data_IF_551693321751
#
_entry.id   IF_551693321751
#
_cell.length_a   1.000
_cell.length_b   1.000
_cell.length_c   1.000
_cell.angle_alpha   90.00
_cell.angle_beta   90.00
_cell.angle_gamma   90.00
#
_symmetry.space_group_name_H-M   'P 1'
#
loop_
_entity.id
_entity.type
_entity.pdbx_description
1 polymer ?
#
# COMPACT_ATOMS: atom_id res chain seq x y z
N UNK A 1 22.12 14.42 -52.96
CA UNK A 1 20.75 14.92 -52.51
C UNK A 1 20.11 14.54 -51.25
N UNK A 2 20.12 15.21 -50.51
CA UNK A 2 20.17 15.02 -48.69
C UNK A 2 18.79 14.76 -48.66
N UNK A 3 18.31 13.34 -48.40
CA UNK A 3 17.27 12.79 -47.68
C UNK A 3 16.86 12.45 -46.13
N UNK A 4 17.15 13.96 -44.98
CA UNK A 4 16.94 13.90 -43.66
C UNK A 4 15.63 13.49 -43.42
N UNK A 5 15.21 12.47 -43.16
CA UNK A 5 13.57 12.23 -42.98
C UNK A 5 14.07 12.66 -41.23
N UNK A 6 13.23 13.89 -40.88
CA UNK A 6 13.14 14.78 -39.41
C UNK A 6 11.45 13.35 -38.99
N UNK A 7 11.84 13.11 -37.87
CA UNK A 7 10.80 12.39 -36.63
C UNK A 7 9.63 13.65 -36.82
N UNK A 8 7.99 13.49 -36.91
CA UNK A 8 7.16 14.66 -36.83
C UNK A 8 7.34 15.33 -35.60
N UNK A 9 7.31 16.81 -35.62
CA UNK A 9 7.05 17.31 -34.16
C UNK A 9 5.82 17.37 -33.57
N UNK A 10 5.71 17.07 -33.00
CA UNK A 10 4.09 17.01 -31.80
C UNK A 10 4.55 17.92 -30.76
N UNK A 11 4.17 19.12 -32.12
CA UNK A 11 3.29 20.38 -31.51
C UNK A 11 2.08 20.30 -32.34
N UNK A 12 1.24 19.91 -31.81
CA UNK A 12 -0.41 20.20 -32.46
C UNK A 12 -0.87 19.76 -30.36
N UNK A 13 -1.43 21.39 -29.86
CA UNK A 13 -1.96 21.30 -29.17
C UNK A 13 -3.11 20.70 -28.52
N UNK A 14 -3.21 19.61 -27.28
CA UNK A 14 -4.16 19.07 -27.61
C UNK A 14 -5.57 20.09 -27.44
N UNK A 15 -6.37 19.98 -27.53
CA UNK A 15 -7.49 20.79 -27.77
C UNK A 15 -8.53 20.84 -26.67
N UNK A 16 -7.88 20.82 -25.47
CA UNK A 16 -8.51 20.43 -23.85
C UNK A 16 -7.36 21.60 -22.97
N UNK A 17 -6.84 22.56 -23.52
CA UNK A 17 -6.42 23.50 -22.70
C UNK A 17 -7.59 24.77 -22.48
N UNK A 18 -8.39 24.13 -21.49
CA UNK A 18 -9.12 25.50 -21.13
C UNK A 18 -8.36 25.80 -19.81
N UNK A 19 -7.17 27.02 -20.30
CA UNK A 19 -7.02 28.05 -19.21
C UNK A 19 -8.26 28.89 -18.38
N UNK A 20 -8.81 27.98 -17.85
CA UNK A 20 -9.56 27.81 -16.44
C UNK A 20 -9.31 29.04 -15.30
N UNK A 21 -8.99 30.46 -15.61
CA UNK A 21 -8.10 30.93 -14.21
C UNK A 21 -9.24 30.77 -12.86
N UNK A 22 -9.99 29.92 -12.92
CA UNK A 22 -10.88 29.86 -11.40
C UNK A 22 -10.60 28.27 -11.23
N UNK A 23 -9.75 27.45 -11.94
CA UNK A 23 -9.48 26.52 -11.65
C UNK A 23 -8.55 25.85 -10.50
N UNK A 24 -7.60 26.86 -10.68
CA UNK A 24 -6.09 26.88 -9.74
C UNK A 24 -6.97 27.38 -8.16
N UNK A 25 -7.44 28.42 -8.47
CA UNK A 25 -8.05 29.14 -7.20
C UNK A 25 -8.94 28.22 -6.25
N UNK A 26 -9.80 27.48 -6.92
CA UNK A 26 -10.91 26.34 -5.95
C UNK A 26 -9.93 24.92 -5.64
N UNK A 27 -9.26 24.83 -6.21
CA UNK A 27 -8.10 23.59 -6.01
C UNK A 27 -7.36 23.92 -4.60
N UNK A 28 -6.92 25.38 -4.96
CA UNK A 28 -5.65 25.72 -3.61
C UNK A 28 -6.60 26.22 -2.39
N UNK A 29 -7.66 26.68 -3.20
CA UNK A 29 -9.06 27.06 -1.45
C UNK A 29 -9.13 25.94 -0.37
N UNK A 30 -9.53 24.42 -1.39
CA UNK A 30 -10.13 23.59 -0.90
C UNK A 30 -9.09 22.82 -0.28
N UNK A 31 -7.47 22.60 -0.97
CA UNK A 31 -6.79 22.08 -0.47
C UNK A 31 -6.01 22.45 0.84
N UNK A 32 -6.68 24.00 1.32
CA UNK A 32 -6.41 25.10 1.71
C UNK A 32 -6.93 24.35 3.21
N UNK A 33 -8.25 25.01 2.88
CA UNK A 33 -9.51 24.33 3.92
C UNK A 33 -9.28 22.87 4.44
N UNK A 34 -8.82 21.70 3.96
CA UNK A 34 -8.36 20.32 4.06
C UNK A 34 -6.99 20.65 5.44
N UNK A 35 -6.44 21.30 4.79
CA UNK A 35 -4.72 21.56 6.20
C UNK A 35 -5.84 22.22 7.34
N UNK A 36 -6.08 22.92 6.93
CA UNK A 36 -6.93 23.69 8.16
C UNK A 36 -7.41 22.91 9.03
N UNK A 37 -8.41 21.65 8.97
CA UNK A 37 -9.01 20.58 9.69
C UNK A 37 -7.61 19.62 10.33
N UNK A 38 -6.81 19.88 10.30
CA UNK A 38 -5.21 19.58 10.14
C UNK A 38 -5.42 17.73 9.94
N UNK A 39 -5.95 17.82 8.65
CA UNK A 39 -5.61 16.26 7.53
C UNK A 39 -4.43 16.74 6.86
N UNK A 40 -3.05 15.95 6.47
CA UNK A 40 -2.56 16.13 6.13
C UNK A 40 -2.31 14.42 5.13
N UNK A 41 -2.18 14.98 3.54
CA UNK A 41 -1.74 13.73 2.63
C UNK A 41 -0.79 13.43 2.84
N UNK A 42 0.24 14.19 3.43
CA UNK A 42 2.06 13.92 3.42
C UNK A 42 2.12 12.41 4.12
N UNK A 43 2.84 11.49 3.37
CA UNK A 43 3.50 10.18 3.60
C UNK A 43 4.37 10.33 4.66
N UNK A 44 4.32 9.85 5.93
CA UNK A 44 5.58 9.60 6.77
C UNK A 44 6.57 8.49 5.97
N UNK A 45 7.54 9.14 5.88
CA UNK A 45 8.64 8.48 5.29
C UNK A 45 9.46 7.15 6.30
N UNK A 46 9.62 6.24 6.05
CA UNK A 46 10.77 5.51 6.94
C UNK A 46 11.80 4.83 6.13
N UNK A 47 12.88 4.41 6.05
CA UNK A 47 14.29 3.57 5.38
C UNK A 47 14.58 2.47 6.12
N UNK A 48 13.94 1.04 5.90
CA UNK A 48 14.58 -0.17 6.51
C UNK A 48 15.34 -0.69 5.78
N UNK A 49 16.68 -1.13 6.21
CA UNK A 49 16.94 -2.14 5.66
C UNK A 49 16.93 -3.74 5.84
N UNK A 50 16.69 -4.28 4.32
CA UNK A 50 15.98 -5.76 4.38
C UNK A 50 17.48 -6.89 4.86
N UNK A 51 17.67 -7.27 5.67
CA UNK A 51 18.86 -8.43 6.43
C UNK A 51 18.87 -9.90 5.18
N UNK A 52 19.92 -9.99 5.49
CA UNK A 52 19.94 -11.74 5.01
C UNK A 52 19.06 -12.23 6.14
N UNK A 53 19.22 -11.92 7.25
CA UNK A 53 18.25 -12.75 8.48
C UNK A 53 16.87 -12.38 8.31
N UNK A 54 15.77 -11.66 7.67
CA UNK A 54 14.81 -11.29 7.36
C UNK A 54 14.30 -12.35 6.54
N UNK A 55 13.40 -13.28 7.13
CA UNK A 55 12.46 -14.42 6.73
C UNK A 55 10.98 -13.82 5.75
N UNK A 56 10.27 -12.50 6.13
CA UNK A 56 9.55 -11.99 5.44
C UNK A 56 8.91 -10.76 5.70
N UNK A 57 8.22 -10.39 4.91
CA UNK A 57 7.51 -8.82 4.54
C UNK A 57 5.80 -8.93 4.86
N UNK A 58 5.33 -8.39 5.80
CA UNK A 58 4.08 -8.54 5.99
C UNK A 58 3.51 -6.95 5.62
N UNK A 59 2.73 -6.96 4.53
CA UNK A 59 1.59 -5.21 4.61
C UNK A 59 0.25 -5.06 4.38
N UNK A 60 -0.39 -5.04 5.30
CA UNK A 60 -1.57 -5.13 5.72
C UNK A 60 -2.53 -4.09 6.15
N UNK A 61 -3.92 -4.05 5.56
CA UNK A 61 -4.61 -3.11 6.23
C UNK A 61 -4.78 -3.10 7.51
N UNK A 62 -5.43 -2.45 8.51
CA UNK A 62 -6.22 -2.10 9.66
C UNK A 62 -6.95 -3.56 9.69
N UNK A 63 -7.72 -3.86 8.86
CA UNK A 63 -8.47 -4.71 9.39
C UNK A 63 -8.03 -6.11 9.54
N UNK A 64 -6.58 -6.24 9.76
CA UNK A 64 -5.96 -7.46 10.09
C UNK A 64 -5.95 -7.44 12.08
N UNK A 65 -5.31 -5.80 12.09
CA UNK A 65 -4.25 -5.73 13.01
C UNK A 65 -4.99 -5.20 14.57
N UNK A 66 -5.10 -5.94 15.88
CA UNK A 66 -5.61 -4.85 16.45
C UNK A 66 -4.59 -4.14 17.16
N UNK A 67 -4.89 -2.79 16.92
CA UNK A 67 -3.30 -1.49 16.93
C UNK A 67 -3.73 -1.06 18.55
N UNK A 68 -5.24 -0.81 18.90
CA UNK A 68 -5.74 -0.18 20.51
C UNK A 68 -5.83 -0.88 21.04
N UNK A 69 -6.77 -0.14 22.51
CA UNK A 69 -7.74 -0.85 23.20
C UNK A 69 -8.97 -1.08 22.49
N UNK A 70 -9.92 -1.85 22.58
CA UNK A 70 -10.85 -1.52 21.88
C UNK A 70 -10.98 -2.16 20.39
N UNK A 71 -9.92 -2.01 19.30
CA UNK A 71 -9.97 -2.53 18.03
C UNK A 71 -9.90 -4.28 18.30
N UNK A 72 -10.13 -4.84 17.29
CA UNK A 72 -10.89 -5.86 17.25
C UNK A 72 -9.87 -6.72 15.30
N UNK A 73 -9.37 -8.10 15.58
CA UNK A 73 -8.27 -8.33 14.86
C UNK A 73 -7.49 -9.41 16.03
N UNK A 74 -6.20 -9.54 15.35
CA UNK A 74 -5.24 -10.01 15.66
C UNK A 74 -3.77 -9.05 16.11
N UNK A 75 -3.06 -9.49 16.95
CA UNK A 75 -2.17 -8.84 17.98
C UNK A 75 -0.88 -9.05 16.66
N UNK A 76 0.52 -8.04 17.25
CA UNK A 76 1.44 -8.69 16.17
C UNK A 76 2.26 -10.39 16.45
N UNK A 77 1.94 -10.86 17.77
CA UNK A 77 2.34 -11.94 18.30
C UNK A 77 1.52 -13.16 17.86
N UNK A 78 0.55 -12.81 17.40
CA UNK A 78 -0.46 -13.83 17.09
C UNK A 78 -0.14 -13.95 15.12
N UNK A 79 -0.32 -13.06 14.66
CA UNK A 79 -0.06 -12.71 13.24
C UNK A 79 1.47 -13.65 13.22
N UNK A 80 2.49 -13.23 13.74
CA UNK A 80 4.30 -14.38 13.83
C UNK A 80 3.82 -15.48 14.31
N UNK A 81 2.61 -15.92 15.45
CA UNK A 81 2.22 -17.26 15.25
C UNK A 81 1.66 -18.10 14.47
N UNK A 82 1.00 -17.34 13.65
CA UNK A 82 0.47 -18.21 12.13
C UNK A 82 1.24 -18.12 11.22
N UNK A 83 1.91 -16.86 11.26
CA UNK A 83 2.88 -17.29 9.97
C UNK A 83 4.02 -18.52 9.99
N UNK A 84 4.38 -18.28 11.40
CA UNK A 84 5.29 -19.49 11.68
C UNK A 84 4.50 -21.36 11.51
N UNK A 85 3.49 -21.03 11.78
CA UNK A 85 2.61 -22.48 11.28
C UNK A 85 2.00 -22.57 9.90
N UNK A 86 2.31 -21.74 9.13
CA UNK A 86 2.21 -21.79 7.96
C UNK A 86 3.55 -21.77 6.66
N UNK A 87 4.87 -21.27 7.82
CA UNK A 87 6.28 -21.45 6.70
C UNK A 87 6.14 -22.31 5.56
N UNK A 88 5.65 -23.19 5.78
CA UNK A 88 5.71 -24.24 4.46
C UNK A 88 4.59 -24.32 3.53
N UNK A 89 3.72 -23.26 3.87
CA UNK A 89 2.78 -23.26 2.75
C UNK A 89 3.01 -21.97 1.72
N UNK A 90 1.78 -21.93 0.63
CA UNK A 90 2.29 -20.76 -0.27
C UNK A 90 1.98 -19.44 0.47
N UNK A 91 2.60 -18.42 -0.25
CA UNK A 91 2.06 -16.66 0.31
C UNK A 91 0.22 -16.73 0.23
N UNK A 92 -0.09 -17.24 -0.50
CA UNK A 92 -1.34 -17.11 -0.64
C UNK A 92 -2.31 -17.50 0.64
N UNK A 93 -1.90 -18.73 1.13
CA UNK A 93 -2.56 -19.81 2.02
C UNK A 93 -2.13 -18.89 2.98
N UNK A 94 -0.97 -18.70 3.49
CA UNK A 94 -0.71 -17.66 4.70
C UNK A 94 -1.79 -16.03 4.73
N UNK A 95 -1.63 -15.94 3.80
CA UNK A 95 -2.55 -14.73 3.61
C UNK A 95 -3.46 -14.77 3.85
N UNK A 96 -4.55 -16.52 3.13
CA UNK A 96 -6.15 -16.83 3.77
C UNK A 96 -6.43 -16.88 4.86
N UNK A 97 -5.14 -17.68 6.11
CA UNK A 97 -5.25 -17.97 7.51
C UNK A 97 -5.08 -16.94 8.41
N UNK A 98 -4.52 -15.94 8.01
CA UNK A 98 -4.34 -14.88 8.63
C UNK A 98 -5.39 -14.32 8.85
N UNK A 99 -6.20 -13.69 7.17
CA UNK A 99 -7.89 -12.79 7.12
C UNK A 99 -8.34 -13.95 7.87
N UNK A 100 -8.56 -15.22 8.20
CA UNK A 100 -9.59 -16.25 8.50
C UNK A 100 -9.44 -16.18 10.02
N UNK A 101 -8.44 -16.17 10.66
CA UNK A 101 -7.57 -15.84 11.67
C UNK A 101 -8.40 -14.27 12.14
N UNK A 102 -8.04 -13.49 12.02
CA UNK A 102 -8.38 -12.21 11.76
C UNK A 102 -10.01 -11.65 12.27
N UNK A 103 -11.11 -12.52 11.36
CA UNK A 103 -12.50 -12.33 11.21
C UNK A 103 -13.00 -13.41 12.20
N UNK A 104 -12.44 -14.84 12.71
CA UNK A 104 -12.17 -14.73 13.77
C UNK A 104 -12.36 -14.22 15.61
N UNK A 105 -11.17 -13.35 15.35
CA UNK A 105 -10.93 -12.52 16.48
C UNK A 105 -11.89 -11.41 16.44
N UNK A 106 -13.17 -11.26 15.52
CA UNK A 106 -14.18 -10.47 15.79
C UNK A 106 -13.92 -9.46 14.38
N UNK A 107 -13.01 -9.13 13.81
CA UNK A 107 -12.68 -7.98 13.10
C UNK A 107 -13.51 -7.91 11.73
N UNK A 108 -14.37 -6.81 11.45
CA UNK A 108 -15.42 -6.54 10.55
C UNK A 108 -15.07 -5.49 9.36
N UNK A 109 -13.74 -5.26 9.50
CA UNK A 109 -13.27 -4.31 8.38
C UNK A 109 -13.08 -5.29 7.29
N UNK A 110 -12.63 -4.49 5.70
CA UNK A 110 -11.79 -5.42 4.84
C UNK A 110 -10.30 -5.33 5.24
N UNK A 111 -10.28 -6.81 4.86
CA UNK A 111 -8.76 -7.12 5.34
C UNK A 111 -8.22 -7.47 4.28
N UNK A 112 -6.98 -6.33 3.80
CA UNK A 112 -6.11 -6.81 2.43
C UNK A 112 -4.99 -6.96 3.19
N UNK A 113 -3.91 -7.77 2.62
CA UNK A 113 -3.25 -8.76 3.19
C UNK A 113 -1.66 -8.98 1.72
N UNK A 114 -0.76 -8.59 1.50
CA UNK A 114 0.63 -8.72 0.99
C UNK A 114 1.47 -9.39 1.32
N UNK A 115 2.39 -10.66 1.40
CA UNK A 115 2.73 -11.53 1.78
C UNK A 115 4.25 -11.56 1.03
N UNK A 116 5.51 -11.29 1.41
CA UNK A 116 6.41 -11.41 0.21
C UNK A 116 6.96 -11.88 1.41
N UNK A 117 7.93 -13.09 0.92
CA UNK A 117 9.28 -14.13 1.39
C UNK A 117 10.18 -13.82 1.29
N UNK A 118 11.28 -13.19 1.73
CA UNK A 118 12.56 -12.82 1.75
C UNK A 118 13.86 -13.63 1.95
N UNK A 119 13.65 -15.09 2.53
CA UNK A 119 14.21 -16.22 2.71
C UNK A 119 14.75 -16.77 0.73
N UNK A 120 15.47 -16.53 0.70
CA UNK A 120 16.47 -16.93 -0.91
C UNK A 120 15.63 -18.40 -0.90
N UNK A 121 15.30 -19.52 -0.32
CA UNK A 121 15.19 -20.94 -0.52
C UNK A 121 14.18 -21.67 0.01
N UNK A 122 12.86 -21.53 0.53
CA UNK A 122 11.89 -22.60 0.98
C UNK A 122 10.89 -22.44 0.37
N UNK A 123 10.92 -22.04 -1.13
CA UNK A 123 9.90 -22.47 -2.16
C UNK A 123 10.43 -23.05 -3.20
N UNK A 124 11.01 -23.92 -3.56
CA UNK A 124 11.26 -24.66 -4.56
C UNK A 124 11.33 -26.22 -4.66
#
# INVERSE_FOLDING_TARGET
EDGTVRPPTVDTPLPFQVDDPLRDDFMDNKIQKVKDFGLRADPDITVTEIRTTDEWLLLASNGLMKTNEGDLGLTSEQVEKIVEQHKHQTPNEVCAALASQARQNGSKDDITIIFVPLAKNQYS
#
